data_IF_008296746425
#
_entry.id   IF_008296746425
#
_cell.length_a   1.000
_cell.length_b   1.000
_cell.length_c   1.000
_cell.angle_alpha   90.00
_cell.angle_beta   90.00
_cell.angle_gamma   90.00
#
_symmetry.space_group_name_H-M   'P 1'
#
loop_
_entity.id
_entity.type
_entity.pdbx_description
1 polymer ?
#
# COMPACT_ATOMS: atom_id res chain seq x y z
N UNK A 1 -18.91 5.87 -27.92
CA UNK A 1 -18.06 6.77 -27.53
C UNK A 1 -17.79 7.34 -26.41
N UNK A 2 -17.26 7.27 -25.48
CA UNK A 2 -16.87 7.66 -24.51
C UNK A 2 -16.32 8.79 -23.60
N UNK A 3 -16.41 9.78 -23.55
CA UNK A 3 -16.13 10.65 -23.17
C UNK A 3 -14.69 10.58 -22.30
N UNK A 4 -13.83 11.02 -22.76
CA UNK A 4 -12.69 11.78 -22.33
C UNK A 4 -12.73 11.96 -20.91
N UNK A 5 -12.66 12.12 -19.74
CA UNK A 5 -12.59 12.87 -18.72
C UNK A 5 -11.37 13.46 -18.86
N UNK A 6 -11.41 14.59 -18.63
CA UNK A 6 -9.91 15.65 -19.00
C UNK A 6 -9.27 15.19 -17.49
N UNK A 7 -8.54 14.91 -17.23
CA UNK A 7 -7.93 15.04 -15.33
C UNK A 7 -7.23 16.35 -15.50
N UNK A 8 -8.15 16.83 -14.76
CA UNK A 8 -8.16 18.37 -13.73
C UNK A 8 -6.56 18.64 -13.65
N UNK A 9 -6.11 19.68 -13.54
CA UNK A 9 -4.68 20.11 -12.46
C UNK A 9 -4.95 20.28 -11.55
N UNK A 10 -3.83 19.60 -10.81
CA UNK A 10 -3.87 19.37 -9.42
C UNK A 10 -2.78 19.99 -9.09
N UNK A 11 -2.43 21.34 -7.95
CA UNK A 11 -1.54 21.67 -7.49
C UNK A 11 -1.27 21.40 -6.10
N UNK A 12 -0.50 20.25 -5.72
CA UNK A 12 0.22 20.40 -4.29
C UNK A 12 1.12 20.25 -3.75
N UNK A 13 1.53 20.51 -2.71
CA UNK A 13 2.92 20.72 -2.17
C UNK A 13 2.42 20.45 -1.02
N UNK A 14 3.33 19.82 0.00
CA UNK A 14 4.41 18.39 -0.10
C UNK A 14 3.30 17.76 -0.01
N UNK A 15 3.76 16.57 -0.81
CA UNK A 15 3.55 14.86 -0.05
C UNK A 15 3.26 14.68 1.16
N UNK A 16 2.17 13.76 1.92
CA UNK A 16 1.50 13.23 1.15
C UNK A 16 0.57 13.91 0.64
N UNK A 17 -0.69 13.72 -0.37
CA UNK A 17 -1.51 14.90 -0.83
C UNK A 17 -3.09 14.32 -0.83
N UNK A 18 -4.14 15.16 -1.17
CA UNK A 18 -5.22 14.76 -0.39
C UNK A 18 -6.50 14.49 -1.97
N UNK A 19 -6.56 13.20 -1.15
CA UNK A 19 -7.38 12.17 -2.53
C UNK A 19 -8.74 12.89 -2.46
N UNK A 20 -9.08 13.96 -1.96
CA UNK A 20 -10.26 14.28 -2.35
C UNK A 20 -9.87 15.97 -3.19
N UNK A 21 -8.87 16.10 -3.65
CA UNK A 21 -8.57 17.15 -4.89
C UNK A 21 -8.13 16.26 -6.31
N UNK A 22 -7.81 15.01 -6.34
CA UNK A 22 -7.95 14.00 -7.13
C UNK A 22 -9.21 14.30 -8.35
N UNK A 23 -8.93 14.11 -9.45
CA UNK A 23 -10.25 13.81 -11.07
C UNK A 23 -9.86 13.80 -11.45
N UNK A 24 -10.74 12.58 -12.25
CA UNK A 24 -11.72 11.50 -11.61
C UNK A 24 -11.39 11.04 -10.39
N UNK A 25 -12.20 11.25 -9.29
CA UNK A 25 -12.29 10.45 -7.85
C UNK A 25 -11.37 9.05 -7.91
N UNK A 26 -10.43 8.72 -7.38
CA UNK A 26 -10.05 7.42 -7.36
C UNK A 26 -11.42 5.90 -6.96
N UNK A 27 -11.62 5.19 -7.78
CA UNK A 27 -12.24 4.27 -7.07
C UNK A 27 -11.74 2.89 -6.18
N UNK A 28 -12.21 3.30 -4.76
CA UNK A 28 -11.58 2.52 -3.69
C UNK A 28 -12.83 1.49 -3.16
N UNK A 29 -14.15 1.40 -3.53
CA UNK A 29 -15.49 0.78 -2.93
C UNK A 29 -14.88 -0.23 -3.32
N UNK A 30 -15.03 -1.65 -2.78
CA UNK A 30 -15.53 -3.11 -2.60
C UNK A 30 -16.49 -2.96 -3.54
N UNK A 31 -16.25 -3.95 -4.59
CA UNK A 31 -17.19 -4.45 -5.92
C UNK A 31 -19.05 -5.33 -5.28
N UNK A 32 -17.93 -6.32 -4.36
CA UNK A 32 -18.98 -7.17 -4.25
C UNK A 32 -19.24 -7.39 -2.46
N UNK A 33 -20.34 -8.20 -1.48
CA UNK A 33 -20.70 -8.48 -0.91
C UNK A 33 -19.30 -8.88 -0.14
N UNK A 34 -19.08 -8.89 1.26
CA UNK A 34 -18.25 -9.88 1.97
C UNK A 34 -18.69 -11.29 2.25
N UNK A 35 -17.59 -12.00 2.27
CA UNK A 35 -18.33 -13.39 2.83
C UNK A 35 -17.68 -14.08 3.96
N UNK A 36 -16.76 -12.99 4.63
CA UNK A 36 -16.24 -13.28 5.85
C UNK A 36 -14.55 -13.83 6.12
N UNK A 37 -14.13 -13.73 5.23
CA UNK A 37 -12.69 -14.58 4.68
C UNK A 37 -11.66 -13.58 5.96
N UNK A 38 -11.64 -12.63 6.18
CA UNK A 38 -11.37 -11.77 7.66
C UNK A 38 -11.98 -11.97 8.47
N UNK A 39 -12.85 -12.75 9.03
CA UNK A 39 -14.26 -12.56 9.91
C UNK A 39 -13.47 -12.69 11.71
N UNK A 40 -13.45 -11.25 12.64
CA UNK A 40 -12.64 -11.44 13.59
C UNK A 40 -11.21 -11.30 13.58
N UNK A 41 -10.67 -11.20 12.55
CA UNK A 41 -8.74 -10.58 11.76
C UNK A 41 -8.82 -9.33 12.63
N UNK A 42 -7.25 -8.79 13.11
CA UNK A 42 -7.11 -7.37 13.04
C UNK A 42 -6.12 -7.27 11.81
N UNK A 43 -6.01 -6.06 11.22
CA UNK A 43 -5.30 -5.46 9.95
C UNK A 43 -4.61 -4.27 10.66
N UNK A 44 -3.37 -3.74 10.71
CA UNK A 44 -2.50 -2.79 10.80
C UNK A 44 -2.01 -2.40 8.79
N UNK A 45 -2.87 -1.16 8.45
CA UNK A 45 -2.11 -0.45 7.52
C UNK A 45 -1.93 0.46 7.21
N UNK A 46 -0.44 0.65 6.90
CA UNK A 46 0.16 2.05 6.64
C UNK A 46 -0.34 2.69 5.10
N UNK A 47 0.09 3.86 5.33
CA UNK A 47 -0.58 4.31 4.15
C UNK A 47 -2.38 4.24 3.99
N UNK A 48 -2.73 3.71 4.87
CA UNK A 48 -4.45 3.77 4.48
C UNK A 48 -5.25 4.57 4.23
N UNK A 49 -4.56 5.68 4.88
CA UNK A 49 -5.69 7.46 4.33
C UNK A 49 -6.17 7.22 3.19
N UNK A 50 -5.64 7.11 2.32
CA UNK A 50 -5.68 6.62 0.57
C UNK A 50 -5.60 6.03 0.01
N UNK A 51 -6.09 6.07 -1.18
CA UNK A 51 -5.73 5.27 -2.71
C UNK A 51 -5.62 3.60 -2.15
N UNK A 52 -4.62 2.53 -2.88
CA UNK A 52 -4.51 1.10 -2.10
C UNK A 52 -4.68 0.94 -0.59
N UNK A 53 -3.53 1.46 0.15
CA UNK A 53 -4.01 1.29 1.79
C UNK A 53 -5.84 1.53 1.71
N UNK A 54 -6.61 2.83 1.78
CA UNK A 54 -8.25 2.81 1.43
C UNK A 54 -8.56 1.37 1.60
N UNK A 55 -8.51 1.12 0.12
CA UNK A 55 -9.37 0.23 -0.79
C UNK A 55 -9.18 -1.26 -0.70
N UNK A 56 -8.06 -1.23 1.04
CA UNK A 56 -7.68 -2.38 1.18
C UNK A 56 -8.14 -2.38 2.36
N UNK A 57 -8.30 -1.56 3.49
CA UNK A 57 -8.80 -0.92 4.69
C UNK A 57 -10.82 -1.50 4.40
N UNK A 58 -10.74 -0.62 3.27
CA UNK A 58 -12.30 -1.25 3.01
C UNK A 58 -13.07 -2.22 2.75
N UNK A 59 -11.76 -3.24 1.61
CA UNK A 59 -12.36 -4.32 1.38
C UNK A 59 -12.15 -5.64 2.58
N UNK A 60 -11.23 -5.20 3.45
CA UNK A 60 -10.62 -6.31 4.53
C UNK A 60 -12.12 -6.34 5.87
N UNK A 61 -12.60 -4.61 6.15
CA UNK A 61 -13.88 -4.54 7.09
C UNK A 61 -14.86 -5.02 6.33
N UNK A 62 -15.11 -5.09 4.80
CA UNK A 62 -16.48 -5.56 4.14
C UNK A 62 -16.15 -7.35 4.52
N UNK A 63 -14.57 -7.77 4.82
CA UNK A 63 -14.48 -9.22 5.18
C UNK A 63 -14.49 -9.37 6.53
N UNK A 64 -14.74 -8.57 7.01
CA UNK A 64 -14.53 -8.51 8.82
C UNK A 64 -13.76 -8.26 9.56
N UNK A 65 -12.73 -7.90 9.52
CA UNK A 65 -11.65 -7.18 10.01
C UNK A 65 -11.75 -6.43 10.85
N UNK A 66 -11.26 -5.84 12.15
CA UNK A 66 -10.86 -4.08 12.44
C UNK A 66 -9.67 -3.74 11.67
N UNK A 67 -9.56 -2.80 11.76
CA UNK A 67 -8.30 -1.93 11.16
C UNK A 67 -7.51 -0.62 11.71
N UNK A 68 -6.46 -0.95 12.00
CA UNK A 68 -5.84 0.18 12.64
C UNK A 68 -5.32 0.98 11.13
N UNK A 69 -5.59 1.91 10.79
CA UNK A 69 -5.28 3.59 9.34
C UNK A 69 -4.58 3.80 10.27
N UNK A 70 -2.68 3.67 10.07
CA UNK A 70 -1.94 4.32 10.06
C UNK A 70 -1.07 4.98 8.79
N UNK A 71 -1.27 6.88 9.00
CA UNK A 71 -1.08 7.64 8.21
C UNK A 71 -0.03 8.24 8.68
N UNK A 72 0.48 9.63 7.85
CA UNK A 72 1.49 10.48 7.94
C UNK A 72 0.90 11.70 8.10
N UNK A 73 0.16 12.19 7.88
CA UNK A 73 -0.48 13.61 8.39
C UNK A 73 -1.77 13.81 7.61
N UNK A 74 -2.72 13.22 6.73
CA UNK A 74 -3.82 13.65 6.22
C UNK A 74 -4.63 13.12 7.12
N UNK A 75 -5.40 14.10 8.10
CA UNK A 75 -5.93 13.67 8.90
C UNK A 75 -7.63 13.34 8.15
N UNK A 76 -7.93 14.31 7.36
CA UNK A 76 -9.17 14.15 7.23
C UNK A 76 -9.43 12.86 6.23
N UNK A 77 -8.32 12.46 5.24
CA UNK A 77 -8.78 11.31 4.49
C UNK A 77 -8.64 9.85 5.30
N UNK A 78 -7.79 10.07 6.45
CA UNK A 78 -7.35 8.90 7.19
C UNK A 78 -9.17 8.80 8.28
N UNK A 79 -10.01 9.92 8.69
CA UNK A 79 -11.27 10.31 9.17
C UNK A 79 -12.03 9.68 8.46
N UNK A 80 -11.86 9.87 7.05
CA UNK A 80 -13.08 9.09 6.20
C UNK A 80 -12.97 7.68 5.82
N UNK A 81 -11.30 6.85 6.05
CA UNK A 81 -10.83 5.65 5.59
C UNK A 81 -11.67 4.87 7.20
N UNK A 82 -11.79 5.68 8.19
CA UNK A 82 -12.06 4.80 9.50
C UNK A 82 -13.59 5.03 9.42
N UNK A 83 -14.33 5.80 8.73
CA UNK A 83 -15.79 5.99 8.55
C UNK A 83 -16.30 5.07 7.75
N UNK A 84 -15.54 4.78 6.41
CA UNK A 84 -16.00 3.50 5.70
C UNK A 84 -15.58 2.29 6.69
N UNK A 85 -14.64 1.76 7.44
CA UNK A 85 -14.62 0.52 8.10
C UNK A 85 -15.55 0.89 9.26
N UNK A 86 -15.71 1.49 9.93
CA UNK A 86 -17.24 1.43 10.97
C UNK A 86 -18.50 1.72 10.27
N UNK A 87 -18.92 1.79 8.65
CA UNK A 87 -20.36 1.49 7.93
C UNK A 87 -20.37 -0.26 7.49
N UNK A 88 -19.33 -0.78 7.49
CA UNK A 88 -18.75 -2.53 7.50
C UNK A 88 -18.80 -3.03 8.85
N UNK A 89 -19.68 -2.22 10.13
CA UNK A 89 -20.05 -2.64 10.96
C UNK A 89 -18.18 -3.53 12.34
N UNK A 90 -17.23 -2.79 11.87
CA UNK A 90 -16.19 -2.92 12.16
C UNK A 90 -15.10 -1.98 12.65
N UNK A 91 -14.90 -2.07 13.91
CA UNK A 91 -13.80 -1.28 14.87
C UNK A 91 -12.36 -0.75 13.74
N UNK A 92 -12.49 0.73 13.91
CA UNK A 92 -11.28 1.56 13.41
C UNK A 92 -10.38 2.44 14.33
N UNK A 93 -9.34 2.51 14.02
CA UNK A 93 -8.11 3.46 15.12
C UNK A 93 -7.66 3.81 13.82
N UNK A 94 -7.44 5.02 14.23
CA UNK A 94 -6.37 6.33 13.49
C UNK A 94 -4.95 6.43 14.42
N UNK A 95 -3.96 6.33 13.42
CA UNK A 95 -2.60 6.36 14.27
C UNK A 95 -1.84 6.90 13.38
N UNK A 96 -1.26 8.42 13.34
CA UNK A 96 -1.03 9.71 12.85
C UNK A 96 0.67 9.71 13.38
N UNK A 97 1.99 9.41 11.64
CA UNK A 97 3.16 9.83 12.29
C UNK A 97 3.76 9.19 11.19
N UNK A 98 5.36 8.86 11.23
CA UNK A 98 6.12 8.78 9.88
C UNK A 98 6.35 7.34 10.34
N UNK A 99 6.25 6.30 9.59
CA UNK A 99 6.55 4.90 9.30
C UNK A 99 8.38 4.77 8.97
N UNK A 100 9.23 6.18 8.77
CA UNK A 100 10.74 6.25 8.45
C UNK A 100 10.76 6.16 10.58
N UNK A 101 10.18 6.44 11.16
CA UNK A 101 10.60 6.70 12.79
C UNK A 101 10.24 5.48 13.45
N UNK A 102 11.34 4.84 13.63
CA UNK A 102 11.17 3.53 14.48
C UNK A 102 10.42 3.68 16.11
N UNK A 103 10.13 4.27 16.60
CA UNK A 103 9.69 4.65 17.78
C UNK A 103 7.83 4.79 17.58
N UNK A 104 7.99 5.38 16.49
CA UNK A 104 6.45 5.69 16.02
C UNK A 104 5.54 4.04 15.56
N UNK A 105 6.44 3.42 14.65
CA UNK A 105 6.22 1.96 13.99
C UNK A 105 6.10 0.71 15.55
N UNK A 106 6.74 1.11 16.48
CA UNK A 106 6.97 0.64 17.99
C UNK A 106 5.31 0.96 18.77
N UNK A 107 5.12 2.23 18.24
CA UNK A 107 3.89 2.54 18.94
C UNK A 107 2.42 2.59 18.51
N UNK A 108 2.56 2.48 16.89
CA UNK A 108 1.54 2.00 16.14
C UNK A 108 1.28 0.09 16.24
N UNK A 109 1.87 -0.78 16.40
CA UNK A 109 1.68 -1.96 16.78
C UNK A 109 0.98 -1.74 18.18
N UNK A 110 1.85 -1.15 19.01
CA UNK A 110 1.23 -1.26 20.18
C UNK A 110 -0.14 -1.14 20.59
N UNK A 111 -0.59 0.17 19.97
CA UNK A 111 -1.46 0.68 19.80
C UNK A 111 -2.60 -0.06 19.46
N UNK A 112 -2.53 -0.86 18.33
CA UNK A 112 -3.25 -1.70 17.46
C UNK A 112 -3.69 -3.00 18.54
N UNK A 113 -2.83 -3.71 18.62
CA UNK A 113 -2.78 -4.76 19.72
C UNK A 113 -3.63 -4.13 20.89
N UNK A 114 -3.48 -3.07 21.67
CA UNK A 114 -4.25 -2.60 22.66
C UNK A 114 -5.80 -2.58 22.78
N UNK A 115 -5.72 -1.36 21.66
CA UNK A 115 -6.92 -0.86 21.22
C UNK A 115 -8.48 -2.03 20.51
N UNK A 116 -7.64 -2.59 19.40
CA UNK A 116 -7.99 -3.92 18.39
C UNK A 116 -8.29 -5.13 18.92
N UNK A 117 -7.14 -5.82 20.03
CA UNK A 117 -7.43 -6.41 20.37
C UNK A 117 -6.40 -7.85 20.13
N UNK A 118 -5.49 -7.48 19.26
CA UNK A 118 -4.40 -8.22 18.64
C UNK A 118 -3.92 -7.70 16.81
N UNK A 119 -3.07 -8.55 16.34
CA UNK A 119 -2.65 -8.39 15.77
C UNK A 119 -2.37 -9.71 14.42
N UNK A 120 -2.98 -9.95 13.70
CA UNK A 120 -3.08 -10.80 12.54
C UNK A 120 -2.48 -10.16 11.13
N UNK A 121 -2.94 -9.32 10.48
CA UNK A 121 -2.36 -9.06 9.54
C UNK A 121 -1.27 -7.86 9.66
N UNK A 122 -0.32 -7.57 8.98
CA UNK A 122 0.39 -6.43 8.78
C UNK A 122 0.29 -6.30 7.01
N UNK A 123 -0.25 -4.80 6.95
CA UNK A 123 0.72 -4.61 5.33
C UNK A 123 1.15 -3.02 5.79
N UNK A 124 2.10 -3.89 4.83
CA UNK A 124 3.47 -2.42 4.34
C UNK A 124 3.20 -1.91 3.37
N UNK A 125 1.96 -0.38 2.86
CA UNK A 125 1.50 -0.23 2.13
C UNK A 125 2.12 0.98 1.69
N UNK A 126 2.61 1.95 2.98
CA UNK A 126 3.03 3.42 2.67
C UNK A 126 4.19 3.35 1.89
N UNK A 127 4.62 4.49 1.27
CA UNK A 127 5.27 4.93 0.28
C UNK A 127 5.71 6.07 0.05
N UNK A 128 6.69 6.71 -0.56
CA UNK A 128 6.66 7.97 -1.40
C UNK A 128 7.74 7.42 -2.31
N UNK A 129 7.67 8.58 -3.80
CA UNK A 129 8.59 8.46 -4.84
C UNK A 129 8.33 9.99 -5.36
N UNK A 130 9.61 10.44 -5.70
CA UNK A 130 10.25 11.60 -5.97
C UNK A 130 10.88 11.43 -7.47
N UNK A 131 10.45 11.92 -8.86
CA UNK A 131 10.88 11.84 -10.09
C UNK A 131 11.86 12.81 -10.18
N UNK A 132 12.92 12.13 -10.96
CA UNK A 132 14.19 13.09 -11.14
C UNK A 132 14.35 12.68 -12.75
N UNK A 133 15.21 13.54 -13.05
CA UNK A 133 15.09 13.30 -14.82
C UNK A 133 16.47 13.10 -14.90
N UNK A 134 17.87 13.59 -14.04
CA UNK A 134 19.36 12.47 -13.91
C UNK A 134 19.86 12.21 -12.68
N UNK A 135 20.83 11.18 -12.58
CA UNK A 135 21.06 10.45 -11.13
C UNK A 135 21.89 11.52 -10.35
N UNK A 136 22.02 12.22 -11.19
CA UNK A 136 22.79 13.66 -10.35
C UNK A 136 21.69 14.42 -9.75
N UNK A 137 20.54 14.48 -10.38
CA UNK A 137 19.96 15.15 -9.16
C UNK A 137 19.06 15.21 -7.87
N UNK A 138 19.41 13.75 -7.91
CA UNK A 138 18.90 13.20 -6.83
C UNK A 138 19.41 13.39 -5.24
N UNK A 139 19.46 14.27 -4.81
CA UNK A 139 19.69 14.21 -3.23
C UNK A 139 20.40 12.88 -2.48
N UNK A 140 21.44 13.82 -1.08
CA UNK A 140 21.15 12.71 -0.74
C UNK A 140 20.16 12.56 0.70
N UNK A 141 20.09 13.60 0.60
CA UNK A 141 18.36 14.02 1.80
C UNK A 141 17.33 13.05 1.04
N UNK A 142 17.32 13.48 -0.44
CA UNK A 142 15.61 12.88 -0.85
C UNK A 142 16.16 11.00 -0.65
N UNK A 143 17.34 10.60 -1.16
CA UNK A 143 17.70 9.26 -1.08
C UNK A 143 17.88 8.66 0.08
N UNK A 144 18.34 9.09 0.92
CA UNK A 144 17.77 9.23 2.81
C UNK A 144 16.64 8.26 2.70
N UNK A 145 15.28 10.11 2.56
CA UNK A 145 14.12 9.73 2.63
C UNK A 145 13.25 8.71 1.93
N UNK A 146 13.43 8.73 1.13
CA UNK A 146 13.00 7.44 0.34
C UNK A 146 13.16 5.75 0.62
N UNK A 147 14.44 5.39 1.06
CA UNK A 147 14.70 4.49 1.50
C UNK A 147 14.01 4.41 3.05
N UNK A 148 14.07 5.53 3.81
CA UNK A 148 13.85 5.71 5.31
C UNK A 148 12.02 5.15 5.11
N UNK A 149 11.62 5.81 4.36
CA UNK A 149 9.69 5.65 3.94
C UNK A 149 9.60 3.94 3.75
N UNK A 150 10.10 3.93 2.49
CA UNK A 150 10.07 2.94 1.82
C UNK A 150 10.52 1.01 2.03
N UNK A 151 11.73 1.46 2.80
CA UNK A 151 12.01 0.09 3.58
C UNK A 151 12.79 0.06 4.66
N UNK A 152 13.14 1.09 5.38
CA UNK A 152 13.14 1.15 6.81
C UNK A 152 12.15 1.10 7.60
N UNK A 153 11.22 1.64 7.19
CA UNK A 153 9.67 1.50 7.74
C UNK A 153 9.43 -0.04 7.88
N UNK A 154 9.25 -0.52 6.97
CA UNK A 154 9.12 -1.82 7.09
C UNK A 154 9.98 -3.11 8.07
N UNK A 155 11.39 -2.52 8.03
CA UNK A 155 11.59 -3.48 9.04
C UNK A 155 10.94 -3.23 10.28
N UNK A 156 11.10 -1.83 10.43
CA UNK A 156 10.92 -1.49 12.10
C UNK A 156 9.74 -2.28 12.43
N UNK A 157 8.76 -1.88 11.61
CA UNK A 157 7.12 -2.71 11.89
C UNK A 157 7.39 -4.15 11.74
N UNK A 158 7.49 -4.48 11.03
CA UNK A 158 8.06 -6.04 11.03
C UNK A 158 8.12 -6.77 12.39
N UNK A 159 9.34 -6.11 12.98
CA UNK A 159 10.70 -6.08 14.13
C UNK A 159 9.75 -6.11 15.27
N UNK A 160 8.64 -5.10 15.12
CA UNK A 160 7.93 -4.40 16.38
C UNK A 160 6.63 -5.43 16.46
N UNK A 161 5.99 -5.86 15.34
CA UNK A 161 4.78 -6.88 14.66
C UNK A 161 4.94 -8.10 15.62
N UNK A 162 6.46 -8.46 15.56
CA UNK A 162 6.86 -9.98 15.37
C UNK A 162 6.29 -11.01 16.43
N UNK A 163 6.49 -10.48 17.71
CA UNK A 163 5.62 -11.03 18.96
C UNK A 163 4.51 -11.02 19.47
N UNK A 164 3.51 -10.33 18.03
CA UNK A 164 2.17 -10.19 18.36
C UNK A 164 1.59 -11.26 16.92
N UNK A 165 2.66 -11.35 16.04
CA UNK A 165 2.23 -12.64 15.06
C UNK A 165 2.32 -14.09 15.49
N UNK A 166 1.21 -14.81 14.86
CA UNK A 166 1.37 -16.05 14.98
C UNK A 166 1.09 -17.10 14.26
N UNK A 167 0.82 -18.44 14.47
CA UNK A 167 0.67 -19.10 13.03
C UNK A 167 -0.67 -18.73 12.45
N UNK A 168 -1.21 -18.65 10.89
CA UNK A 168 -2.16 -18.11 10.35
C UNK A 168 -1.58 -16.53 10.29
N UNK A 169 -0.67 -15.92 10.77
CA UNK A 169 -1.20 -14.42 10.46
C UNK A 169 -0.29 -14.22 9.37
N UNK A 170 -0.25 -13.00 8.38
CA UNK A 170 0.21 -12.90 7.23
C UNK A 170 0.94 -11.49 7.15
N UNK A 171 1.53 -11.40 6.33
CA UNK A 171 2.62 -10.07 6.05
C UNK A 171 2.39 -9.93 4.48
N UNK A 172 1.84 -8.50 4.22
CA UNK A 172 1.81 -8.03 2.49
C UNK A 172 2.45 -6.78 2.32
N UNK A 173 3.31 -6.82 1.81
CA UNK A 173 3.98 -5.69 1.00
C UNK A 173 3.97 -5.14 -0.22
N UNK A 174 3.46 -4.19 -0.17
CA UNK A 174 3.40 -2.92 -1.48
C UNK A 174 4.88 -2.67 -2.27
N UNK A 175 4.81 -3.51 -3.27
CA UNK A 175 5.91 -3.53 -4.18
C UNK A 175 5.73 -2.32 -5.35
N UNK A 176 6.55 -2.56 -6.51
CA UNK A 176 6.05 -2.02 -7.30
C UNK A 176 6.35 -2.93 -8.97
N UNK A 177 6.03 -2.98 -10.34
CA UNK A 177 6.07 -3.26 -11.01
C UNK A 177 7.25 -2.53 -11.83
N UNK A 178 7.77 -1.45 -11.07
CA UNK A 178 9.14 -1.05 -11.05
C UNK A 178 10.40 -1.61 -10.91
N UNK A 179 10.34 -2.58 -10.05
CA UNK A 179 11.50 -3.44 -9.40
C UNK A 179 11.84 -4.27 -10.45
N UNK A 180 10.78 -4.39 -11.56
CA UNK A 180 11.57 -5.42 -12.59
C UNK A 180 11.74 -4.95 -14.19
N UNK A 181 11.35 -3.58 -14.18
CA UNK A 181 11.85 -3.37 -15.29
C UNK A 181 12.50 -1.42 -15.40
N UNK A 182 12.66 -1.39 -14.00
CA UNK A 182 13.06 0.26 -13.50
C UNK A 182 12.22 1.39 -13.93
N UNK A 183 12.50 2.55 -13.86
CA UNK A 183 12.36 3.58 -14.57
C UNK A 183 13.00 4.92 -14.18
N UNK A 184 13.21 5.49 -15.22
CA UNK A 184 14.32 6.50 -15.68
C UNK A 184 14.25 7.84 -14.77
N UNK A 185 13.11 7.61 -14.53
CA UNK A 185 12.80 9.39 -13.63
C UNK A 185 12.30 8.88 -12.31
N UNK A 186 12.78 7.51 -11.99
CA UNK A 186 12.35 6.61 -10.30
C UNK A 186 13.12 6.16 -9.85
N UNK A 187 14.51 6.76 -9.95
CA UNK A 187 15.71 5.41 -9.76
C UNK A 187 15.72 5.09 -8.23
N UNK A 188 15.77 5.53 -7.50
CA UNK A 188 15.64 5.42 -6.03
C UNK A 188 14.57 5.01 -5.79
N UNK A 189 13.62 5.72 -5.92
CA UNK A 189 11.91 4.43 -5.80
C UNK A 189 12.04 3.31 -5.95
N UNK A 190 12.59 2.71 -7.48
CA UNK A 190 12.51 1.61 -8.02
C UNK A 190 13.69 0.48 -7.43
N UNK A 191 14.49 1.02 -6.90
CA UNK A 191 15.64 0.22 -5.99
C UNK A 191 14.56 -0.02 -4.60
N UNK A 192 14.30 0.73 -3.92
CA UNK A 192 13.50 0.84 -2.62
C UNK A 192 12.57 -0.54 -3.48
N UNK A 193 11.46 -0.47 -4.36
CA UNK A 193 10.79 -1.49 -4.85
C UNK A 193 11.37 -3.01 -5.23
N UNK A 194 12.62 -3.12 -5.70
CA UNK A 194 13.69 -3.99 -5.97
C UNK A 194 14.07 -4.86 -4.10
N UNK A 195 14.54 -3.66 -3.41
CA UNK A 195 14.36 -4.41 -1.95
C UNK A 195 13.30 -4.64 -1.10
N UNK A 196 12.03 -4.35 -1.33
CA UNK A 196 10.77 -4.84 -0.79
C UNK A 196 10.74 -6.14 -1.62
N UNK A 197 10.50 -7.01 -2.51
CA UNK A 197 11.15 -7.80 -2.95
C UNK A 197 12.02 -8.93 -2.47
N UNK A 198 12.90 -8.56 -2.36
CA UNK A 198 13.84 -9.51 -1.73
C UNK A 198 13.77 -9.72 -0.41
N UNK A 199 13.67 -8.76 0.20
CA UNK A 199 13.04 -8.59 1.44
C UNK A 199 12.34 -9.71 1.91
N UNK A 200 10.72 -9.52 1.12
CA UNK A 200 9.84 -10.27 1.09
C UNK A 200 10.24 -11.90 1.03
N UNK A 201 11.11 -12.24 0.16
CA UNK A 201 11.30 -13.56 -0.26
C UNK A 201 12.61 -14.06 1.10
N UNK A 202 13.40 -12.95 1.19
CA UNK A 202 14.30 -13.66 2.86
C UNK A 202 13.28 -13.83 4.23
N UNK A 203 12.52 -12.49 4.54
CA UNK A 203 11.38 -12.78 5.79
C UNK A 203 10.76 -13.58 5.28
N UNK A 204 9.80 -14.52 4.56
CA UNK A 204 8.94 -15.75 4.18
C UNK A 204 10.06 -16.63 4.58
N UNK A 205 11.31 -17.02 4.31
CA UNK A 205 11.88 -17.94 4.58
C UNK A 205 12.22 -18.29 6.14
N UNK A 206 12.15 -17.12 6.35
CA UNK A 206 12.55 -16.52 8.50
C UNK A 206 11.52 -17.24 9.13
N UNK A 207 10.43 -16.75 8.51
CA UNK A 207 8.73 -16.81 9.13
C UNK A 207 8.03 -18.10 9.07
N UNK A 208 8.07 -18.51 7.76
CA UNK A 208 7.14 -19.64 7.40
C UNK A 208 7.42 -21.18 8.35
N UNK A 209 8.05 -21.26 9.24
CA UNK A 209 8.64 -22.36 10.07
C UNK A 209 8.13 -22.01 11.28
N UNK A 210 7.29 -20.52 11.54
CA UNK A 210 6.44 -19.75 12.83
C UNK A 210 4.72 -20.02 12.20
N UNK A 211 4.31 -20.85 10.94
CA UNK A 211 2.71 -20.27 10.42
C UNK A 211 2.55 -19.19 10.09
N UNK A 212 3.59 -18.27 9.39
CA UNK A 212 3.45 -16.64 9.17
C UNK A 212 4.12 -16.92 7.84
N UNK A 213 2.73 -16.33 6.90
CA UNK A 213 3.39 -16.36 5.62
C UNK A 213 3.62 -14.48 5.73
N UNK A 214 4.88 -14.54 4.25
CA UNK A 214 5.34 -12.85 4.00
C UNK A 214 4.83 -12.85 2.06
N UNK A 215 4.33 -12.23 1.88
CA UNK A 215 3.80 -12.38 0.58
C UNK A 215 4.06 -10.70 0.09
N UNK A 216 4.01 -10.46 -1.22
CA UNK A 216 3.76 -8.72 -1.88
C UNK A 216 2.90 -8.57 -2.95
N UNK A 217 2.66 -7.86 -3.49
CA UNK A 217 1.42 -7.30 -4.68
C UNK A 217 2.34 -6.16 -5.26
N UNK A 218 2.64 -6.15 -6.38
CA UNK A 218 3.32 -5.42 -7.47
C UNK A 218 2.36 -4.59 -8.11
N UNK A 219 2.07 -3.62 -7.85
CA UNK A 219 1.01 -2.87 -8.87
C UNK A 219 1.47 -2.16 -10.13
N UNK A 220 0.94 -2.37 -10.96
CA UNK A 220 1.31 -1.23 -11.96
C UNK A 220 0.89 0.29 -12.09
N UNK A 221 0.57 0.78 -12.51
CA UNK A 221 -0.16 2.24 -12.66
C UNK A 221 -1.50 2.52 -11.99
N UNK A 222 -1.81 2.85 -10.89
CA UNK A 222 -2.58 2.99 -10.14
C UNK A 222 -3.34 4.23 -10.29
N UNK A 223 -4.43 4.45 -10.38
CA UNK A 223 -4.96 5.83 -10.12
C UNK A 223 -5.18 6.77 -8.50
N UNK A 224 -4.01 6.94 -7.89
CA UNK A 224 -4.34 7.71 -6.57
C UNK A 224 -3.41 8.49 -6.17
N UNK A 225 -3.48 9.47 -5.37
CA UNK A 225 -2.43 10.65 -5.08
C UNK A 225 -0.91 10.78 -5.00
N UNK A 226 -0.77 9.05 -4.66
CA UNK A 226 0.92 9.31 -5.11
C UNK A 226 1.57 9.58 -6.07
N UNK A 227 0.82 9.28 -7.19
CA UNK A 227 1.60 9.87 -8.52
C UNK A 227 1.61 11.42 -9.06
N UNK A 228 0.16 12.49 -8.91
CA UNK A 228 0.33 13.45 -9.43
C UNK A 228 1.15 14.39 -8.25
N UNK A 229 1.03 14.19 -6.75
CA UNK A 229 1.33 14.49 -5.90
C UNK A 229 3.30 13.97 -5.71
N UNK A 230 3.61 12.86 -5.97
CA UNK A 230 4.59 12.44 -6.61
C UNK A 230 5.97 13.15 -7.84
N UNK A 231 5.09 14.49 -8.14
CA UNK A 231 5.67 15.03 -9.40
C UNK A 231 5.38 14.57 -11.00
N UNK A 232 4.77 14.25 -11.04
CA UNK A 232 4.43 14.00 -12.41
C UNK A 232 3.47 15.15 -12.61
N UNK A 233 3.83 15.79 -13.98
CA UNK A 233 3.45 16.81 -14.70
C UNK A 233 2.01 16.18 -15.16
N UNK A 234 1.23 17.51 -15.78
CA UNK A 234 -0.23 17.27 -16.07
C UNK A 234 -0.29 16.59 -17.37
N UNK A 235 0.77 16.94 -18.40
CA UNK A 235 0.83 16.13 -19.53
C UNK A 235 0.91 14.55 -19.08
N UNK A 236 1.72 14.29 -18.22
CA UNK A 236 2.34 12.67 -18.27
C UNK A 236 1.07 12.15 -17.23
N UNK A 237 0.49 13.15 -16.35
CA UNK A 237 -1.16 12.39 -16.02
C UNK A 237 -1.95 12.35 -17.19
N UNK A 238 -2.39 12.98 -18.08
CA UNK A 238 -3.32 12.35 -19.27
C UNK A 238 -2.85 11.13 -20.13
N UNK A 239 -1.50 10.74 -20.58
CA UNK A 239 -1.39 9.63 -20.77
C UNK A 239 -0.81 8.30 -19.49
N UNK A 240 -1.22 8.77 -18.36
CA UNK A 240 -1.09 7.87 -17.39
C UNK A 240 -1.52 6.41 -17.54
N UNK A 241 -1.18 5.45 -17.51
CA UNK A 241 -1.42 3.90 -17.23
C UNK A 241 -1.92 4.06 -18.82
N UNK A 242 -2.04 4.23 -19.55
CA UNK A 242 -2.42 4.42 -21.34
C UNK A 242 -1.51 3.47 -22.11
N UNK A 243 -0.26 2.99 -21.31
CA UNK A 243 0.72 2.41 -22.22
C UNK A 243 0.83 0.85 -21.29
N UNK A 244 -0.14 0.50 -20.52
CA UNK A 244 -0.50 -0.58 -20.74
C UNK A 244 -1.29 -1.67 -21.47
N UNK A 245 -1.77 -2.86 -21.31
CA UNK A 245 -2.11 -3.78 -22.51
C UNK A 245 -3.54 -3.35 -22.48
N UNK A 246 -3.91 -2.87 -21.36
CA UNK A 246 -5.37 -2.56 -20.92
C UNK A 246 -5.93 -1.38 -21.66
N UNK A 247 -4.73 -0.03 -21.20
CA UNK A 247 -4.97 0.59 -22.34
C UNK A 247 -5.63 2.02 -21.41
N UNK A 248 -5.50 1.96 -19.97
CA UNK A 248 -5.90 2.70 -18.77
C UNK A 248 -4.84 2.28 -17.37
N UNK A 249 -4.98 3.42 -16.31
CA UNK A 249 -4.92 3.27 -14.86
C UNK A 249 -5.63 2.05 -14.29
N UNK A 250 -5.13 1.21 -13.51
CA UNK A 250 -6.35 0.49 -12.63
C UNK A 250 -6.69 1.39 -11.59
N UNK A 251 -7.44 0.82 -11.06
CA UNK A 251 -8.46 1.75 -9.43
C UNK A 251 -7.66 0.74 -8.43
N UNK A 252 -7.46 1.56 -7.02
CA UNK A 252 -7.80 1.12 -5.85
C UNK A 252 -7.95 -0.25 -5.62
N UNK A 253 -9.80 -0.49 -5.89
CA UNK A 253 -10.10 -1.45 -6.15
C UNK A 253 -10.01 -2.58 -6.62
N UNK A 254 -9.28 -2.30 -7.79
CA UNK A 254 -8.62 -3.30 -8.67
C UNK A 254 -7.81 -4.15 -7.87
N UNK A 255 -6.77 -2.98 -7.26
CA UNK A 255 -5.76 -3.71 -6.66
C UNK A 255 -5.93 -4.21 -5.39
N UNK A 256 -6.73 -3.65 -4.43
CA UNK A 256 -7.10 -4.46 -3.26
C UNK A 256 -7.55 -6.03 -3.16
N UNK A 257 -8.48 -6.65 -4.18
CA UNK A 257 -8.23 -8.27 -4.05
C UNK A 257 -7.19 -8.95 -3.41
N UNK A 258 -6.24 -8.29 -4.32
CA UNK A 258 -5.02 -9.13 -4.55
C UNK A 258 -4.11 -9.50 -2.87
N UNK A 259 -3.98 -8.49 -2.28
CA UNK A 259 -4.23 -8.32 -0.81
C UNK A 259 -5.05 -9.03 0.02
N UNK A 260 -6.57 -8.97 -0.25
CA UNK A 260 -7.19 -9.98 0.21
C UNK A 260 -7.01 -11.35 0.78
N UNK A 261 -6.87 -11.72 -0.44
CA UNK A 261 -6.43 -13.08 -1.30
C UNK A 261 -5.12 -13.51 -0.27
N UNK A 262 -4.15 -12.65 -0.22
CA UNK A 262 -2.86 -12.69 0.32
C UNK A 262 -3.35 -13.16 1.92
N UNK A 263 -3.94 -12.32 2.23
CA UNK A 263 -4.23 -12.05 3.91
C UNK A 263 -5.01 -13.31 4.21
N UNK A 264 -5.78 -14.00 3.45
CA UNK A 264 -6.75 -15.27 3.87
C UNK A 264 -6.79 -16.14 3.72
N UNK A 265 -6.96 -17.52 4.19
CA UNK A 265 -6.67 -18.90 3.77
C UNK A 265 -6.83 -19.41 2.19
N UNK A 266 -7.54 -18.54 1.66
CA UNK A 266 -7.82 -18.53 -0.14
C UNK A 266 -5.64 -18.90 -0.57
N UNK A 267 -4.63 -18.23 0.22
CA UNK A 267 -3.47 -18.29 -0.01
C UNK A 267 -2.49 -19.19 0.65
N UNK A 268 -3.43 -20.22 1.85
CA UNK A 268 -2.62 -20.95 2.45
C UNK A 268 -1.41 -21.50 1.94
N UNK A 269 -1.10 -21.92 0.64
CA UNK A 269 0.10 -22.28 -0.42
C UNK A 269 1.20 -21.63 -0.92
N UNK A 270 0.81 -20.04 -0.21
CA UNK A 270 1.76 -19.04 -0.62
C UNK A 270 2.27 -18.22 0.40
N UNK A 271 3.72 -18.13 -0.12
CA UNK A 271 4.54 -17.21 0.45
C UNK A 271 5.80 -17.04 0.18
N UNK A 272 6.76 -15.93 -0.33
CA UNK A 272 7.21 -15.30 -0.66
C UNK A 272 7.19 -14.75 -1.93
N UNK A 273 6.03 -15.15 -2.18
CA UNK A 273 5.36 -14.92 -3.62
C UNK A 273 4.62 -13.09 -4.21
N UNK A 274 4.75 -13.06 -5.23
CA UNK A 274 4.21 -11.82 -5.78
C UNK A 274 3.62 -11.67 -6.75
N UNK A 275 2.09 -11.07 -6.68
CA UNK A 275 0.95 -11.08 -7.33
C UNK A 275 0.70 -9.56 -7.99
N UNK A 276 0.84 -9.73 -9.54
CA UNK A 276 0.99 -8.38 -10.48
C UNK A 276 -0.29 -7.82 -11.03
N UNK A 277 -1.39 -7.14 -10.25
CA UNK A 277 -2.41 -6.31 -10.70
C UNK A 277 -1.86 -5.47 -11.73
N UNK A 278 -1.37 -5.35 -12.85
CA UNK A 278 -0.78 -4.40 -13.40
C UNK A 278 -0.82 -4.00 -15.01
N UNK A 279 -2.57 -4.36 -14.93
CA UNK A 279 -2.66 -4.13 -16.32
C UNK A 279 -2.19 -4.97 -17.39
N UNK A 280 -1.86 -5.87 -17.56
CA UNK A 280 -1.34 -7.24 -18.58
C UNK A 280 -0.31 -6.39 -19.00
N UNK A 281 0.94 -6.14 -17.96
CA UNK A 281 2.21 -6.48 -18.23
C UNK A 281 2.91 -7.51 -17.45
N UNK A 282 3.53 -8.24 -19.08
CA UNK A 282 4.11 -9.39 -18.43
C UNK A 282 5.46 -9.08 -17.63
N UNK A 283 5.86 -9.67 -16.67
CA UNK A 283 6.77 -9.73 -15.64
C UNK A 283 7.27 -10.67 -16.04
N UNK A 284 8.79 -11.07 -16.07
CA UNK A 284 9.63 -12.31 -15.60
C UNK A 284 10.79 -11.83 -14.18
N UNK A 285 10.22 -12.53 -13.30
CA UNK A 285 10.62 -12.28 -12.05
C UNK A 285 11.96 -13.94 -11.37
#
# INVERSE_FOLDING_TARGET
MSETETIGMIHEDPLPGHESELEPKPDWEPRYPGSGRLQGKVALITGADSGIGRAVAALFAREGADIAVAYLCEHDDAQKTCEIVEREGRRAIRIAGDVGDKDFCTQAVERTVAELGGLDILVNNAGEQHPDKNIEDITEEQLKRTFQTNIFGMFYLVQAARRHLSAGSAIINCTSVTMYKGSSELLDYSATKGAITAFTRSLSENLIKDGIRVNAVAPGPIWTPLNPMGGATPEKLKDFGKSTPIGRPGQPNEVAPSFLFLACEDSSYMSGQVLHPNGGEIVNG
#
